data_IF_326053163491
#
_entry.id   IF_326053163491
#
_cell.length_a   1.000
_cell.length_b   1.000
_cell.length_c   1.000
_cell.angle_alpha   90.00
_cell.angle_beta   90.00
_cell.angle_gamma   90.00
#
_symmetry.space_group_name_H-M   'P 1'
#
loop_
_entity.id
_entity.type
_entity.pdbx_description
1 polymer ?
#
# COMPACT_ATOMS: atom_id res chain seq x y z
N UNK A 1 4.38 4.25 2.41
CA UNK A 1 2.95 3.37 2.12
C UNK A 1 1.92 4.05 0.86
N UNK A 2 2.03 5.48 0.74
CA UNK A 2 1.77 6.20 -0.25
C UNK A 2 2.46 5.53 -1.97
N UNK A 3 3.48 5.37 -1.49
CA UNK A 3 4.19 5.25 -3.05
C UNK A 3 3.64 3.55 -3.88
N UNK A 4 2.77 2.59 -2.36
CA UNK A 4 2.20 1.02 -3.17
C UNK A 4 0.81 1.72 -4.09
N UNK A 5 0.49 2.62 -3.27
CA UNK A 5 -1.21 3.08 -4.47
C UNK A 5 -0.33 3.82 -5.47
N UNK A 6 0.36 4.27 -5.08
CA UNK A 6 0.77 5.02 -6.69
C UNK A 6 1.49 3.98 -7.62
N UNK A 7 1.92 3.13 -7.46
CA UNK A 7 2.85 1.90 -8.43
C UNK A 7 1.46 1.26 -8.77
N UNK A 8 0.53 1.20 -8.01
CA UNK A 8 -0.52 0.26 -8.17
C UNK A 8 -1.46 1.32 -9.28
N UNK A 9 -1.78 2.80 -9.28
CA UNK A 9 -1.96 3.37 -10.30
C UNK A 9 -0.92 3.08 -12.01
N UNK A 10 0.06 3.71 -11.82
CA UNK A 10 0.94 3.61 -12.50
C UNK A 10 0.91 2.16 -13.43
N UNK A 11 0.86 0.77 -12.56
CA UNK A 11 0.63 -0.68 -13.55
C UNK A 11 -0.37 -0.89 -13.68
N UNK A 12 -1.67 -0.38 -13.38
CA UNK A 12 -2.82 -0.65 -13.56
C UNK A 12 -3.59 -0.40 -14.78
N UNK A 13 -3.12 -1.50 -16.49
CA UNK A 13 -3.99 -1.09 -17.16
C UNK A 13 -5.06 -1.16 -17.47
N UNK A 14 -6.32 -1.85 -16.81
CA UNK A 14 -7.59 -1.91 -16.91
C UNK A 14 -8.21 -2.32 -15.31
N UNK A 15 -9.17 -1.21 -15.22
CA UNK A 15 -10.45 -2.05 -14.16
C UNK A 15 -11.80 -2.26 -14.94
N UNK A 16 -11.12 -2.89 -15.98
CA UNK A 16 -12.98 -3.01 -17.07
C UNK A 16 -12.90 -4.40 -16.79
N UNK A 17 -14.47 -5.28 -16.22
CA UNK A 17 -14.72 -6.53 -15.85
C UNK A 17 -16.54 -6.65 -15.43
N UNK A 18 -16.68 -7.72 -15.18
CA UNK A 18 -18.04 -8.14 -14.59
C UNK A 18 -17.35 -7.89 -13.02
N UNK A 19 -18.42 -6.87 -12.26
CA UNK A 19 -18.10 -6.62 -10.56
C UNK A 19 -17.72 -7.97 -9.63
N UNK A 20 -18.81 -9.01 -9.93
CA UNK A 20 -18.48 -9.76 -8.99
C UNK A 20 -17.31 -10.86 -9.57
N UNK A 21 -16.79 -11.08 -10.63
CA UNK A 21 -15.51 -12.34 -10.57
C UNK A 21 -14.33 -10.97 -10.11
N UNK A 22 -14.31 -9.82 -10.18
CA UNK A 22 -13.40 -8.78 -10.19
C UNK A 22 -13.07 -8.47 -8.42
N UNK A 23 -14.40 -8.38 -7.91
CA UNK A 23 -14.21 -8.37 -6.43
C UNK A 23 -13.71 -9.52 -5.71
N UNK A 24 -14.45 -11.02 -6.24
CA UNK A 24 -13.62 -12.12 -6.10
C UNK A 24 -12.74 -12.56 -6.12
N UNK A 25 -11.80 -11.84 -7.20
CA UNK A 25 -10.62 -11.67 -7.25
C UNK A 25 -10.02 -11.35 -6.17
N UNK A 26 -9.68 -9.83 -6.25
CA UNK A 26 -8.99 -8.73 -4.92
C UNK A 26 -9.29 -9.91 -3.70
N UNK A 27 -10.81 -9.87 -3.09
CA UNK A 27 -10.46 -10.73 -1.96
C UNK A 27 -10.06 -11.37 -1.94
N UNK A 28 -9.72 -12.49 -2.76
CA UNK A 28 -8.60 -13.75 -2.41
C UNK A 28 -7.78 -13.19 -2.40
N UNK A 29 -7.30 -12.46 -3.02
CA UNK A 29 -5.66 -11.92 -3.12
C UNK A 29 -5.05 -10.59 -2.41
N UNK A 30 -5.74 -10.01 -1.66
CA UNK A 30 -5.80 -9.11 -0.27
C UNK A 30 -6.24 -9.01 0.48
N UNK A 31 -7.91 -9.36 0.50
CA UNK A 31 -8.39 -9.92 2.02
C UNK A 31 -7.99 -10.81 2.74
N UNK A 32 -8.41 -11.86 1.89
CA UNK A 32 -7.83 -13.14 2.79
C UNK A 32 -6.86 -13.21 3.26
N UNK A 33 -5.17 -12.99 2.71
CA UNK A 33 -3.84 -12.96 2.98
C UNK A 33 -3.93 -11.62 4.57
N UNK A 34 -4.64 -10.61 4.43
CA UNK A 34 -4.87 -9.49 5.17
C UNK A 34 -5.57 -10.94 6.79
N UNK A 35 -6.17 -11.07 6.72
CA UNK A 35 -6.85 -12.14 7.45
C UNK A 35 -5.83 -12.80 8.40
N UNK A 36 -5.56 -13.83 7.03
CA UNK A 36 -4.33 -14.66 7.72
C UNK A 36 -3.29 -14.51 8.13
N UNK A 37 -2.68 -13.51 7.75
CA UNK A 37 -1.67 -12.74 8.27
C UNK A 37 -1.17 -12.27 9.11
N UNK A 38 -2.80 -11.60 9.39
CA UNK A 38 -2.82 -10.31 10.74
C UNK A 38 -2.84 -11.26 11.77
N UNK A 39 -3.32 -12.86 11.90
CA UNK A 39 -4.15 -13.86 12.71
C UNK A 39 -3.14 -14.48 13.14
N UNK A 40 -2.18 -14.37 12.21
CA UNK A 40 -0.56 -15.02 13.01
C UNK A 40 0.32 -14.24 13.27
N UNK A 41 0.40 -12.71 13.23
CA UNK A 41 0.92 -11.82 14.05
C UNK A 41 0.10 -11.64 15.00
N UNK A 42 -1.09 -11.84 15.34
CA UNK A 42 -1.75 -12.21 16.54
C UNK A 42 -1.29 -13.11 17.30
N UNK A 43 -1.14 -14.21 17.02
CA UNK A 43 -0.64 -15.33 17.43
C UNK A 43 0.33 -15.62 18.28
N UNK A 44 1.25 -14.72 16.86
CA UNK A 44 2.86 -14.30 17.53
C UNK A 44 2.74 -13.69 19.11
N UNK A 45 2.39 -12.56 18.93
CA UNK A 45 2.00 -11.07 19.93
C UNK A 45 1.29 -12.15 21.49
N UNK A 46 0.72 -13.09 21.22
CA UNK A 46 -0.32 -13.64 22.31
C UNK A 46 0.74 -14.70 22.43
N UNK A 47 1.73 -15.43 22.29
CA UNK A 47 2.55 -16.31 22.58
C UNK A 47 3.76 -15.53 23.16
N UNK A 48 4.06 -14.41 22.39
CA UNK A 48 5.19 -13.90 23.21
C UNK A 48 5.13 -13.10 24.84
N UNK A 49 3.82 -12.69 24.88
CA UNK A 49 3.52 -12.07 25.47
C UNK A 49 2.63 -13.50 27.19
N UNK A 50 2.24 -14.29 26.56
CA UNK A 50 2.38 -15.62 27.98
C UNK A 50 3.69 -16.06 28.08
N UNK A 51 4.72 -16.15 27.04
CA UNK A 51 5.82 -16.57 27.24
C UNK A 51 6.94 -15.76 28.04
N UNK A 52 6.90 -14.33 28.00
CA UNK A 52 7.57 -13.10 28.26
C UNK A 52 6.79 -12.89 29.83
N UNK A 53 5.67 -12.52 30.35
CA UNK A 53 4.65 -12.45 30.81
C UNK A 53 4.11 -13.00 32.04
N UNK A 54 4.13 -14.51 31.69
CA UNK A 54 3.42 -15.15 32.52
C UNK A 54 1.87 -15.29 32.58
N UNK A 55 0.98 -14.07 32.19
CA UNK A 55 -0.64 -13.96 32.30
C UNK A 55 -0.75 -13.04 31.36
N UNK A 56 -1.35 -13.52 30.59
CA UNK A 56 -2.30 -12.09 29.90
C UNK A 56 -3.85 -12.38 30.18
N UNK A 57 -4.16 -10.86 30.54
CA UNK A 57 -5.82 -10.91 31.17
C UNK A 57 -6.57 -10.63 30.10
N UNK A 58 -6.46 -10.17 28.59
CA UNK A 58 -7.31 -10.43 27.95
C UNK A 58 -8.16 -11.40 26.99
N UNK A 59 -8.93 -11.57 26.82
CA UNK A 59 -9.30 -13.10 25.78
C UNK A 59 -8.69 -12.72 24.42
N UNK A 60 -8.23 -13.72 24.12
CA UNK A 60 -7.50 -13.50 22.34
C UNK A 60 -8.60 -13.36 21.48
N UNK A 61 -9.61 -14.27 21.27
CA UNK A 61 -10.87 -14.09 20.58
C UNK A 61 -11.50 -12.76 20.22
N UNK A 62 -11.90 -12.76 21.78
CA UNK A 62 -12.30 -10.94 21.79
C UNK A 62 -11.59 -9.94 20.88
N UNK A 63 -10.06 -9.98 21.23
CA UNK A 63 -9.12 -9.26 20.95
C UNK A 63 -8.85 -9.40 19.77
N UNK A 64 -8.81 -10.52 18.62
CA UNK A 64 -8.85 -10.89 17.33
C UNK A 64 -10.01 -9.97 16.73
N UNK A 65 -10.70 -10.46 17.30
CA UNK A 65 -12.45 -9.88 16.64
C UNK A 65 -12.81 -8.58 16.27
N UNK A 66 -12.06 -8.02 17.72
CA UNK A 66 -12.15 -5.93 17.31
C UNK A 66 -11.28 -5.88 16.22
N UNK A 67 -9.75 -6.23 16.40
CA UNK A 67 -8.72 -5.83 15.31
C UNK A 67 -9.63 -5.94 13.86
N UNK A 68 -10.21 -7.24 13.45
CA UNK A 68 -11.22 -7.65 12.64
C UNK A 68 -12.05 -6.92 11.95
N UNK A 69 -13.00 -6.29 13.08
CA UNK A 69 -13.82 -5.60 12.76
C UNK A 69 -13.83 -3.98 12.48
N UNK A 70 -12.86 -3.53 13.28
CA UNK A 70 -12.22 -2.50 12.87
C UNK A 70 -11.15 -2.30 11.21
N UNK A 71 -10.79 -3.59 10.89
CA UNK A 71 -10.09 -3.51 9.90
C UNK A 71 -8.91 -3.03 10.47
N UNK A 72 -8.16 -2.49 11.40
CA UNK A 72 -7.15 -2.12 12.45
C UNK A 72 -5.98 -3.29 12.16
N UNK A 73 -5.12 -2.51 12.56
CA UNK A 73 -3.70 -3.24 12.73
C UNK A 73 -4.25 -4.55 13.40
N UNK A 74 -3.18 -5.90 13.27
CA UNK A 74 -3.03 -6.79 14.50
C UNK A 74 -2.05 -6.91 14.98
N UNK A 75 -2.11 -6.51 16.40
CA UNK A 75 -0.78 -6.87 17.01
C UNK A 75 0.50 -7.74 16.71
N UNK A 76 1.16 -7.60 16.71
CA UNK A 76 2.74 -8.39 16.15
C UNK A 76 2.51 -8.58 14.39
N UNK A 77 1.53 -7.39 13.82
CA UNK A 77 1.71 -7.32 12.65
C UNK A 77 1.16 -6.50 12.27
N UNK A 78 1.70 -5.06 12.90
CA UNK A 78 0.86 -4.07 12.71
C UNK A 78 0.99 -3.01 11.63
N UNK A 79 1.52 -3.31 10.38
CA UNK A 79 1.59 -2.82 8.89
C UNK A 79 0.59 -3.74 7.70
N UNK A 80 0.17 -4.46 8.78
CA UNK A 80 -1.20 -5.26 7.33
C UNK A 80 -1.89 -4.29 6.91
N UNK A 81 -2.62 -3.63 7.83
CA UNK A 81 -3.36 -2.67 7.66
C UNK A 81 -3.66 -2.37 6.54
N UNK A 82 -2.33 -1.64 6.08
CA UNK A 82 -2.35 -1.64 4.44
C UNK A 82 -2.58 -2.11 3.39
N UNK A 83 -2.95 -3.81 3.70
CA UNK A 83 -3.44 -4.52 2.56
C UNK A 83 -4.70 -4.55 2.51
N UNK A 84 -5.60 -3.85 3.59
CA UNK A 84 -7.09 -4.14 3.53
C UNK A 84 -7.56 -2.33 2.95
N UNK A 85 -6.42 -1.37 3.22
CA UNK A 85 -6.50 -0.01 2.70
C UNK A 85 -6.41 -0.23 1.11
N UNK A 86 -5.64 -1.44 0.76
CA UNK A 86 -4.80 -1.44 -0.89
C UNK A 86 -6.54 -2.07 -1.61
N UNK A 87 -7.00 -3.34 -0.66
CA UNK A 87 -8.27 -3.66 -1.37
C UNK A 87 -9.12 -3.22 -1.41
N UNK A 88 -9.43 -1.89 -0.55
CA UNK A 88 -10.94 -0.92 -0.46
C UNK A 88 -10.45 -0.08 -1.46
N UNK A 89 -9.69 0.11 -1.10
CA UNK A 89 -8.93 1.58 -3.02
C UNK A 89 -9.54 0.66 -4.29
N UNK A 90 -9.24 -0.53 -4.13
CA UNK A 90 -9.11 -1.28 -5.54
C UNK A 90 -10.86 -1.41 -5.97
N UNK A 91 -11.33 -1.60 -4.88
CA UNK A 91 -13.39 -1.85 -4.37
C UNK A 91 -13.53 -0.17 -5.21
N UNK A 92 -13.05 0.46 -4.36
CA UNK A 92 -13.73 2.01 -4.78
C UNK A 92 -13.14 2.70 -6.27
N UNK A 93 -12.09 2.33 -6.83
CA UNK A 93 -11.39 2.19 -7.90
C UNK A 93 -12.20 1.92 -9.22
N UNK A 94 -12.59 0.72 -8.89
CA UNK A 94 -13.88 -0.30 -9.60
C UNK A 94 -15.05 0.14 -10.29
N UNK A 95 -15.67 0.69 -9.07
CA UNK A 95 -16.85 1.29 -8.77
C UNK A 95 -16.65 2.68 -9.77
N UNK A 96 -15.30 3.77 -9.09
CA UNK A 96 -15.63 5.16 -9.52
C UNK A 96 -15.24 4.73 -11.78
N UNK A 97 -14.50 3.88 -12.20
CA UNK A 97 -14.37 3.43 -13.24
C UNK A 97 -15.48 3.13 -13.83
N UNK A 98 -16.39 2.15 -13.43
CA UNK A 98 -17.79 1.60 -14.22
C UNK A 98 -18.35 3.09 -14.23
N UNK A 99 -18.38 3.74 -13.52
CA UNK A 99 -19.43 5.16 -13.57
C UNK A 99 -19.02 6.27 -14.63
N UNK A 100 -17.36 5.90 -14.21
CA UNK A 100 -16.93 6.99 -15.35
C UNK A 100 -16.82 6.19 -17.06
N UNK A 101 -17.21 4.91 -17.52
CA UNK A 101 -17.11 4.17 -18.31
C UNK A 101 -18.53 3.86 -18.93
N UNK A 102 -19.36 4.26 -17.94
CA UNK A 102 -21.10 3.74 -18.70
C UNK A 102 -21.69 5.19 -18.79
N UNK A 103 -21.71 5.14 -20.12
CA UNK A 103 -22.69 6.97 -20.31
C UNK A 103 -23.97 6.23 -20.25
N UNK A 104 -25.04 7.32 -19.39
CA UNK A 104 -26.19 6.74 -19.86
C UNK A 104 -26.78 6.35 -20.73
N UNK A 105 -27.86 5.29 -20.60
CA UNK A 105 -28.47 4.48 -21.97
C UNK A 105 -28.84 5.66 -23.08
N UNK A 106 -29.37 6.19 -22.30
CA UNK A 106 -30.22 7.72 -23.05
C UNK A 106 -29.19 8.81 -23.86
N UNK A 107 -28.35 8.55 -23.62
CA UNK A 107 -27.21 9.41 -24.52
C UNK A 107 -26.99 9.31 -25.65
N UNK A 108 -27.04 10.22 -26.88
CA UNK A 108 -27.27 9.76 -28.18
C UNK A 108 -25.63 9.44 -28.48
N UNK A 109 -25.60 8.70 -29.85
CA UNK A 109 -23.95 8.26 -29.93
C UNK A 109 -23.11 9.12 -30.53
N UNK A 110 -24.00 10.28 -30.60
CA UNK A 110 -22.45 11.48 -31.32
C UNK A 110 -22.18 12.19 -29.66
N UNK A 111 -23.19 12.14 -28.86
CA UNK A 111 -22.65 12.81 -27.98
C UNK A 111 -22.15 12.09 -26.74
N UNK A 112 -21.59 10.74 -27.13
CA UNK A 112 -20.83 9.79 -25.92
C UNK A 112 -19.47 10.77 -25.99
N UNK A 113 -18.94 10.96 -26.48
CA UNK A 113 -17.51 11.41 -26.48
C UNK A 113 -17.43 12.80 -25.37
N UNK A 114 -18.62 13.23 -26.29
CA UNK A 114 -18.23 14.78 -24.89
C UNK A 114 -18.64 14.02 -23.07
N UNK A 115 -19.37 13.32 -23.02
CA UNK A 115 -20.10 12.63 -21.94
C UNK A 115 -18.88 11.84 -21.19
N UNK A 116 -18.08 11.24 -21.98
CA UNK A 116 -17.11 10.50 -21.79
C UNK A 116 -15.70 11.57 -21.22
N UNK A 117 -15.35 12.92 -21.98
CA UNK A 117 -14.97 13.52 -21.52
C UNK A 117 -15.12 14.43 -20.30
N UNK A 118 -15.82 14.93 -19.90
CA UNK A 118 -17.16 15.16 -18.75
C UNK A 118 -17.27 14.15 -17.51
N UNK A 119 -17.27 12.46 -17.75
CA UNK A 119 -17.52 12.53 -16.75
C UNK A 119 -15.67 12.19 -16.18
N UNK A 120 -14.69 12.07 -16.99
CA UNK A 120 -13.49 11.62 -16.86
C UNK A 120 -13.20 13.40 -15.76
N UNK A 121 -13.31 14.32 -16.53
CA UNK A 121 -12.98 15.22 -16.05
C UNK A 121 -13.73 15.85 -14.24
N UNK A 122 -15.11 15.30 -14.21
CA UNK A 122 -15.63 15.13 -12.91
C UNK A 122 -14.93 14.02 -11.64
N UNK A 123 -14.37 12.77 -12.24
CA UNK A 123 -13.91 11.57 -11.42
C UNK A 123 -12.85 12.34 -10.96
N UNK A 124 -11.66 13.40 -11.97
CA UNK A 124 -10.04 14.06 -11.79
C UNK A 124 -10.43 14.75 -10.61
N UNK A 125 -11.81 15.69 -10.79
CA UNK A 125 -11.74 16.66 -9.69
C UNK A 125 -12.16 16.43 -8.40
N UNK A 126 -13.11 15.46 -8.51
CA UNK A 126 -13.57 14.17 -7.47
C UNK A 126 -12.05 14.24 -6.74
N UNK A 127 -11.17 13.66 -7.45
CA UNK A 127 -9.70 12.91 -6.85
C UNK A 127 -8.83 13.81 -6.42
N UNK A 128 -8.58 14.97 -6.98
CA UNK A 128 -8.20 16.34 -6.33
C UNK A 128 -8.64 16.89 -4.88
N UNK A 129 -10.06 16.63 -4.66
CA UNK A 129 -10.31 17.17 -3.39
C UNK A 129 -9.92 15.73 -2.59
N UNK A 130 -9.80 14.93 -2.72
CA UNK A 130 -9.58 13.70 -1.79
C UNK A 130 -8.73 13.82 -0.91
N UNK A 131 -7.61 14.45 -1.04
CA UNK A 131 -6.31 14.65 0.20
C UNK A 131 -6.82 15.92 0.78
N UNK A 132 -8.26 17.02 0.61
CA UNK A 132 -8.98 17.90 1.24
C UNK A 132 -9.58 17.07 2.06
N UNK A 133 -10.68 16.23 1.71
CA UNK A 133 -11.50 15.78 2.50
C UNK A 133 -10.72 14.81 3.44
N UNK A 134 -9.78 13.83 3.64
CA UNK A 134 -8.43 13.20 4.55
C UNK A 134 -8.14 14.46 5.24
N UNK A 135 -7.50 15.60 5.00
CA UNK A 135 -7.30 16.25 6.17
C UNK A 135 -8.48 17.09 6.85
N UNK A 136 -9.57 17.15 6.38
CA UNK A 136 -10.63 17.41 6.97
C UNK A 136 -11.27 16.42 7.99
N UNK A 137 -11.17 15.20 7.39
CA UNK A 137 -11.35 14.10 8.37
C UNK A 137 -10.73 13.65 9.81
N UNK A 138 -9.30 13.96 9.35
CA UNK A 138 -8.80 14.13 10.53
C UNK A 138 -8.37 15.16 11.68
N UNK A 139 -9.01 16.45 11.10
CA UNK A 139 -8.72 17.36 11.75
C UNK A 139 -10.38 17.47 12.77
N UNK A 140 -11.49 16.73 12.15
CA UNK A 140 -12.66 16.61 13.05
C UNK A 140 -12.29 15.50 13.68
N UNK A 141 -11.38 14.58 14.04
CA UNK A 141 -11.03 13.46 15.04
C UNK A 141 -11.90 12.42 14.69
N UNK A 142 -12.52 12.67 13.53
CA UNK A 142 -14.29 11.30 13.06
C UNK A 142 -12.63 10.32 12.40
N UNK A 143 -12.49 9.13 12.99
CA UNK A 143 -12.08 7.90 12.26
C UNK A 143 -13.10 7.34 11.22
N UNK A 144 -12.93 7.46 10.22
CA UNK A 144 -14.02 6.46 9.71
C UNK A 144 -13.89 5.20 9.52
N UNK A 145 -15.08 4.05 10.01
CA UNK A 145 -14.75 2.90 10.44
C UNK A 145 -14.57 1.85 9.36
N UNK A 146 -13.93 0.91 9.38
CA UNK A 146 -12.75 0.36 8.45
C UNK A 146 -11.83 0.92 7.93
N UNK A 147 -11.44 2.17 8.51
CA UNK A 147 -9.68 3.32 8.52
C UNK A 147 -9.63 3.62 6.70
N UNK A 148 -11.53 3.47 6.49
CA UNK A 148 -11.55 4.77 5.22
C UNK A 148 -10.81 6.12 4.95
N UNK A 149 -10.56 6.35 5.62
CA UNK A 149 -9.81 7.96 5.73
C UNK A 149 -8.77 7.61 4.90
N UNK A 150 -8.12 6.33 4.90
CA UNK A 150 -6.77 6.39 4.49
C UNK A 150 -6.80 5.81 2.80
N UNK A 151 -8.41 5.33 2.34
CA UNK A 151 -8.95 4.64 1.31
C UNK A 151 -8.94 6.38 0.10
N UNK A 152 -9.51 7.37 0.91
CA UNK A 152 -9.31 8.50 0.16
C UNK A 152 -7.56 8.78 -0.29
N UNK A 153 -6.77 8.62 0.89
CA UNK A 153 -5.69 9.19 -0.08
C UNK A 153 -5.21 8.26 -1.14
N UNK A 154 -4.90 6.82 -0.61
CA UNK A 154 -4.91 5.88 -1.75
C UNK A 154 -5.68 6.00 -3.30
N UNK A 155 -6.95 6.32 -3.40
CA UNK A 155 -7.29 6.82 -4.41
C UNK A 155 -6.69 7.59 -5.37
N UNK A 156 -6.51 9.28 -4.04
CA UNK A 156 -5.40 9.69 -4.92
C UNK A 156 -3.99 9.64 -5.10
N UNK A 157 -3.72 8.47 -4.78
CA UNK A 157 -2.14 8.55 -5.37
C UNK A 157 -2.32 7.30 -6.39
N UNK A 158 -3.29 6.41 -6.59
CA UNK A 158 -3.77 5.26 -7.78
C UNK A 158 -3.79 6.27 -8.81
N UNK A 159 -4.50 7.44 -8.89
CA UNK A 159 -4.81 8.55 -10.11
C UNK A 159 -3.53 9.41 -10.13
N UNK A 160 -2.44 9.60 -9.00
CA UNK A 160 -1.59 10.18 -9.64
C UNK A 160 -0.46 9.40 -10.31
N UNK A 161 -0.32 8.74 -9.88
CA UNK A 161 0.47 7.01 -10.50
C UNK A 161 -0.20 6.69 -11.58
N UNK A 162 -1.41 6.85 -12.17
CA UNK A 162 -2.18 6.74 -13.44
C UNK A 162 -1.23 7.83 -14.40
N UNK A 163 -1.79 8.95 -14.07
CA UNK A 163 -1.52 10.23 -14.38
C UNK A 163 -0.25 10.27 -14.84
N UNK A 164 0.65 10.22 -14.25
CA UNK A 164 2.50 9.88 -13.84
C UNK A 164 2.86 8.67 -15.30
N UNK A 165 2.37 7.84 -15.35
CA UNK A 165 2.07 6.99 -16.65
C UNK A 165 2.16 7.37 -17.83
N UNK A 166 0.95 8.22 -17.91
CA UNK A 166 0.92 8.86 -19.01
C UNK A 166 1.54 9.69 -19.29
N UNK A 167 2.41 10.66 -18.47
CA UNK A 167 3.11 11.72 -18.56
C UNK A 167 4.63 11.22 -19.39
N UNK A 168 5.21 10.13 -18.31
CA UNK A 168 6.02 9.12 -18.62
C UNK A 168 6.55 8.16 -19.55
N UNK A 169 5.17 7.78 -20.36
CA UNK A 169 5.23 7.46 -21.81
C UNK A 169 5.23 8.52 -22.68
N UNK A 170 5.22 9.69 -22.72
CA UNK A 170 5.50 10.47 -23.47
C UNK A 170 6.65 11.07 -23.38
N UNK A 171 7.51 11.32 -22.72
CA UNK A 171 8.62 11.76 -22.08
C UNK A 171 9.80 10.73 -22.06
N UNK A 172 11.01 11.16 -22.95
CA UNK A 172 12.00 10.42 -23.53
C UNK A 172 12.56 9.93 -21.84
N UNK A 173 13.59 8.90 -22.18
CA UNK A 173 14.26 8.43 -20.72
C UNK A 173 15.22 9.54 -19.98
N UNK A 174 15.48 10.33 -21.01
CA UNK A 174 16.41 11.28 -20.48
C UNK A 174 16.04 12.68 -19.73
N UNK A 175 14.80 12.81 -20.62
CA UNK A 175 14.08 13.85 -19.52
C UNK A 175 13.25 13.20 -18.42
N UNK A 176 12.97 12.04 -18.16
CA UNK A 176 12.32 11.26 -17.31
C UNK A 176 13.36 11.50 -15.91
N UNK A 177 14.97 11.55 -16.25
CA UNK A 177 15.91 10.85 -15.38
C UNK A 177 15.69 12.50 -14.66
N UNK A 178 15.95 13.76 -15.66
CA UNK A 178 15.83 14.98 -15.70
C UNK A 178 14.79 15.31 -14.34
N UNK A 179 13.62 15.51 -14.76
CA UNK A 179 12.70 14.99 -14.45
C UNK A 179 12.58 14.65 -12.79
N UNK A 180 12.67 13.60 -12.56
CA UNK A 180 13.16 12.66 -11.43
C UNK A 180 13.86 13.48 -10.57
N UNK A 181 15.18 14.19 -10.82
CA UNK A 181 16.07 14.51 -9.68
C UNK A 181 15.52 15.82 -9.64
N UNK A 182 15.05 17.37 -10.64
CA UNK A 182 14.33 17.84 -10.05
C UNK A 182 13.25 18.01 -9.18
N UNK A 183 12.47 16.84 -9.14
CA UNK A 183 11.42 16.56 -8.45
C UNK A 183 12.15 16.28 -7.15
N UNK A 184 12.68 15.64 -6.62
CA UNK A 184 13.63 15.30 -5.73
C UNK A 184 14.64 16.05 -5.04
N UNK A 185 14.92 17.03 -5.81
CA UNK A 185 15.73 18.04 -5.41
C UNK A 185 14.23 18.79 -4.58
N UNK A 186 13.58 19.39 -5.31
CA UNK A 186 12.37 19.86 -4.83
C UNK A 186 11.54 19.70 -3.44
N UNK A 187 11.49 18.20 -3.04
CA UNK A 187 11.57 17.61 -2.54
C UNK A 187 12.11 17.93 -0.81
N UNK A 188 13.42 17.61 -1.36
CA UNK A 188 14.61 18.03 -0.06
C UNK A 188 14.58 19.51 0.30
N UNK A 189 14.05 20.45 -0.27
CA UNK A 189 14.00 21.65 -0.45
C UNK A 189 12.53 22.10 0.21
N UNK A 190 12.06 21.27 -0.46
CA UNK A 190 10.02 21.10 0.31
C UNK A 190 10.45 20.82 1.26
N UNK A 191 11.17 19.76 1.89
CA UNK A 191 10.66 19.56 3.35
C UNK A 191 11.66 19.80 4.58
N UNK A 192 12.62 21.08 3.82
CA UNK A 192 13.50 21.78 4.95
C UNK A 192 12.58 23.13 5.07
N UNK A 193 11.55 23.48 4.00
CA UNK A 193 10.96 24.83 4.07
C UNK A 193 9.58 24.79 4.78
N UNK A 194 9.03 23.49 4.65
CA UNK A 194 7.68 23.31 4.80
C UNK A 194 7.37 22.33 5.49
N UNK A 195 8.37 22.02 6.61
CA UNK A 195 8.20 21.07 7.67
C UNK A 195 6.93 20.28 7.94
N UNK A 196 6.74 19.53 6.80
CA UNK A 196 4.96 18.72 7.00
C UNK A 196 5.35 17.31 6.91
N UNK A 197 4.66 16.30 7.75
CA UNK A 197 4.48 14.79 7.60
C UNK A 197 3.42 14.83 7.69
N UNK A 198 3.13 13.62 6.73
CA UNK A 198 1.92 12.70 6.58
C UNK A 198 2.29 11.62 6.69
N UNK A 199 1.23 10.94 7.73
CA UNK A 199 1.70 9.53 8.39
C UNK A 199 -0.10 8.63 7.71
N UNK A 200 -0.10 7.86 6.99
CA UNK A 200 -1.27 7.37 6.26
C UNK A 200 -1.51 6.62 7.62
N UNK A 201 -0.62 5.55 8.09
CA UNK A 201 -1.59 5.04 9.14
C UNK A 201 -2.81 5.64 10.15
N UNK A 202 -2.33 6.14 10.44
CA UNK A 202 -3.21 7.59 11.64
C UNK A 202 -4.10 8.69 10.96
N UNK A 203 -3.82 8.74 9.44
CA UNK A 203 -4.28 9.90 8.67
C UNK A 203 -4.09 10.79 9.02
N UNK A 204 -2.65 11.29 9.71
CA UNK A 204 -2.39 12.03 11.01
C UNK A 204 -1.55 13.13 9.88
N UNK A 205 -1.53 14.48 10.23
CA UNK A 205 -0.95 15.60 9.61
C UNK A 205 -0.30 16.32 10.09
N UNK A 206 1.04 16.39 10.53
CA UNK A 206 2.11 17.13 11.12
C UNK A 206 2.93 18.09 10.50
N UNK A 207 2.71 19.71 11.26
CA UNK A 207 3.08 20.78 10.56
C UNK A 207 2.07 21.26 9.74
N UNK A 208 2.76 21.82 8.57
CA UNK A 208 1.67 22.33 7.19
C UNK A 208 1.64 20.94 6.47
N UNK A 209 0.24 20.82 6.23
CA UNK A 209 -0.29 19.88 5.69
C UNK A 209 -0.66 19.84 4.35
N UNK A 210 -0.45 20.79 3.68
CA UNK A 210 -0.27 21.05 2.24
C UNK A 210 1.20 20.59 1.91
N UNK A 211 2.35 21.38 2.54
CA UNK A 211 3.62 21.02 2.53
C UNK A 211 3.75 19.01 2.75
N UNK A 212 3.45 18.53 3.36
CA UNK A 212 2.90 17.38 3.67
C UNK A 212 2.55 16.29 2.60
N UNK A 213 1.39 16.81 1.77
CA UNK A 213 0.92 16.61 0.67
C UNK A 213 1.46 16.92 -0.60
N UNK A 214 2.18 17.98 -1.00
CA UNK A 214 2.77 18.02 -1.95
C UNK A 214 4.96 17.66 -1.89
N UNK A 215 4.90 17.41 -0.75
CA UNK A 215 6.52 16.60 -0.57
C UNK A 215 6.24 15.16 -1.03
N UNK A 216 5.27 14.52 -0.20
CA UNK A 216 4.58 12.83 -0.92
C UNK A 216 4.36 12.59 -2.24
N UNK A 217 4.11 13.65 -2.95
CA UNK A 217 3.99 13.62 -4.53
C UNK A 217 5.20 13.74 -4.72
N UNK A 218 6.01 14.73 -4.52
CA UNK A 218 7.12 14.85 -5.38
C UNK A 218 8.51 13.60 -5.25
N UNK A 219 7.97 13.28 -3.98
CA UNK A 219 8.73 12.03 -3.43
C UNK A 219 8.37 10.67 -4.51
N UNK A 220 7.07 10.70 -4.71
CA UNK A 220 6.39 9.24 -4.71
C UNK A 220 7.02 9.48 -6.63
N UNK A 221 6.76 10.56 -7.27
CA UNK A 221 6.87 10.70 -8.95
C UNK A 221 8.33 10.80 -9.06
N UNK A 222 9.27 11.29 -8.13
CA UNK A 222 10.79 11.44 -8.35
C UNK A 222 11.07 10.08 -8.17
N UNK A 223 10.97 9.88 -7.08
CA UNK A 223 11.43 8.20 -6.92
C UNK A 223 11.09 6.95 -8.25
N UNK A 224 10.31 6.63 -8.95
CA UNK A 224 9.30 5.98 -9.80
C UNK A 224 10.24 6.85 -10.87
N UNK A 225 10.38 7.86 -10.84
CA UNK A 225 10.62 7.98 -12.22
C UNK A 225 12.64 7.79 -12.59
N UNK A 226 13.30 7.98 -11.09
CA UNK A 226 14.35 7.78 -11.16
C UNK A 226 14.23 6.03 -11.65
N UNK A 227 13.50 5.21 -10.52
CA UNK A 227 13.50 3.98 -10.63
C UNK A 227 13.55 3.11 -12.09
N UNK A 228 12.75 3.72 -13.00
CA UNK A 228 12.47 3.48 -14.31
C UNK A 228 13.26 4.10 -14.97
N UNK A 229 13.86 5.21 -15.37
CA UNK A 229 15.18 5.49 -16.07
C UNK A 229 16.38 4.55 -15.55
N UNK A 230 16.47 4.79 -14.12
CA UNK A 230 18.19 3.33 -14.31
C UNK A 230 17.94 2.50 -14.50
N UNK A 231 16.66 2.01 -14.37
CA UNK A 231 16.31 0.40 -15.22
C UNK A 231 16.52 -0.72 -13.66
N UNK A 232 16.27 0.18 -12.04
CA UNK A 232 16.73 -0.74 -11.25
C UNK A 232 15.73 -2.14 -11.27
N UNK A 233 14.81 -2.01 -11.62
CA UNK A 233 14.39 -3.36 -11.71
C UNK A 233 14.86 -4.58 -12.52
N UNK A 234 15.43 -4.26 -12.76
CA UNK A 234 16.66 -5.21 -13.84
C UNK A 234 17.50 -5.52 -12.77
N UNK A 235 17.99 -5.31 -11.96
CA UNK A 235 18.94 -5.90 -10.73
C UNK A 235 18.37 -6.40 -9.99
N UNK A 236 18.73 -8.21 -9.77
CA UNK A 236 18.41 -9.22 -9.65
C UNK A 236 17.76 -9.48 -7.99
N UNK A 237 18.09 -9.00 -7.03
CA UNK A 237 18.10 -8.44 -5.76
C UNK A 237 16.79 -7.49 -6.01
N UNK A 238 16.81 -6.33 -6.29
CA UNK A 238 15.45 -5.80 -6.33
C UNK A 238 14.51 -5.88 -7.55
N UNK A 239 14.43 -6.67 -8.13
CA UNK A 239 13.73 -7.27 -9.33
C UNK A 239 13.30 -8.54 -8.38
N UNK A 240 13.93 -9.58 -7.52
CA UNK A 240 13.18 -10.12 -6.51
C UNK A 240 12.81 -9.73 -5.67
N UNK A 241 13.15 -9.40 -4.78
CA UNK A 241 12.33 -8.16 -4.11
C UNK A 241 10.86 -7.90 -4.71
N UNK A 242 10.97 -7.15 -5.63
CA UNK A 242 9.61 -6.59 -5.96
C UNK A 242 8.77 -7.65 -6.56
N UNK A 243 8.84 -8.49 -7.38
CA UNK A 243 7.92 -9.53 -7.56
C UNK A 243 7.42 -10.77 -6.33
N UNK A 244 8.02 -10.78 -5.26
CA UNK A 244 7.47 -10.94 -4.46
C UNK A 244 7.41 -10.14 -2.94
N UNK A 245 7.58 -8.72 -3.39
CA UNK A 245 7.10 -7.81 -2.18
C UNK A 245 5.98 -7.86 -1.29
N UNK A 246 4.92 -8.88 -1.52
CA UNK A 246 3.70 -9.17 -0.61
C UNK A 246 4.42 -10.06 0.33
N UNK A 247 4.73 -11.01 0.09
CA UNK A 247 6.04 -11.86 1.07
C UNK A 247 6.65 -10.98 2.28
N UNK A 248 7.58 -10.31 1.70
CA UNK A 248 8.40 -8.91 2.36
C UNK A 248 7.22 -8.27 3.24
N UNK A 249 6.48 -7.75 2.83
CA UNK A 249 5.48 -6.58 3.41
C UNK A 249 4.41 -7.62 4.39
N UNK A 250 4.10 -8.69 4.27
CA UNK A 250 3.92 -9.67 5.25
C UNK A 250 4.40 -9.98 6.36
N UNK A 251 5.88 -10.12 6.07
CA UNK A 251 6.44 -11.05 6.81
C UNK A 251 7.92 -10.02 7.78
N UNK A 252 7.76 -8.99 7.04
CA UNK A 252 9.41 -7.76 7.72
C UNK A 252 8.54 -7.42 9.50
N UNK A 253 7.17 -7.09 9.50
CA UNK A 253 6.87 -6.72 11.01
C UNK A 253 6.86 -8.34 11.95
N UNK A 254 6.22 -9.26 11.59
CA UNK A 254 6.51 -10.37 12.44
C UNK A 254 7.71 -11.08 12.59
N UNK A 255 8.59 -10.96 11.47
CA UNK A 255 10.01 -11.48 11.86
C UNK A 255 10.97 -10.37 12.84
N UNK A 256 10.77 -8.57 12.44
CA UNK A 256 10.99 -7.52 13.55
C UNK A 256 10.74 -7.80 14.43
N UNK A 257 9.31 -8.33 14.88
CA UNK A 257 8.51 -8.51 16.46
C UNK A 257 9.64 -9.66 16.98
N UNK A 258 9.77 -11.02 16.40
CA UNK A 258 10.38 -11.68 17.01
C UNK A 258 11.79 -11.53 17.35
N UNK A 259 12.53 -10.52 16.54
CA UNK A 259 13.81 -10.27 16.90
C UNK A 259 13.73 -9.41 17.72
N UNK A 260 12.99 -8.35 17.79
CA UNK A 260 12.79 -7.45 19.18
C UNK A 260 13.07 -8.12 20.62
N UNK A 261 11.83 -9.41 20.58
CA UNK A 261 11.15 -9.84 21.82
C UNK A 261 12.35 -10.63 22.30
N UNK A 262 13.01 -11.91 21.58
CA UNK A 262 14.12 -12.21 21.59
C UNK A 262 15.24 -11.28 22.17
N UNK A 263 15.28 -10.30 21.43
CA UNK A 263 16.55 -9.35 21.91
C UNK A 263 16.79 -8.34 23.20
N UNK A 264 15.01 -8.17 23.46
CA UNK A 264 14.76 -7.42 25.27
C UNK A 264 15.31 -8.66 25.96
N UNK A 265 14.65 -9.91 25.85
CA UNK A 265 15.30 -11.12 26.75
C UNK A 265 16.80 -11.17 26.86
N UNK A 266 17.39 -11.18 26.49
CA UNK A 266 19.11 -11.49 26.29
C UNK A 266 19.50 -10.23 26.42
N UNK A 267 19.57 -9.45 26.75
CA UNK A 267 19.57 -7.89 26.82
C UNK A 267 20.96 -7.62 27.24
N UNK A 268 21.97 -7.88 26.71
CA UNK A 268 23.53 -7.54 27.55
C UNK A 268 24.28 -7.11 26.38
N UNK A 269 24.64 -6.97 25.41
CA UNK A 269 25.79 -7.43 24.69
C UNK A 269 25.87 -5.97 23.51
N UNK A 270 24.94 -5.23 22.92
CA UNK A 270 25.17 -4.79 22.23
C UNK A 270 24.07 -2.90 22.25
N UNK A 271 25.27 -1.89 22.42
CA UNK A 271 24.94 -0.68 22.66
C UNK A 271 24.55 0.12 21.74
N UNK A 272 24.72 -0.12 20.28
CA UNK A 272 24.40 0.51 19.06
C UNK A 272 23.51 0.36 18.06
N UNK A 273 22.26 1.34 18.48
CA UNK A 273 21.45 1.17 17.60
C UNK A 273 21.47 0.91 16.32
N UNK A 274 22.31 1.50 15.56
CA UNK A 274 22.69 1.45 13.93
C UNK A 274 23.20 -0.01 14.21
N UNK A 275 23.61 -0.73 14.55
CA UNK A 275 24.18 -2.26 14.70
C UNK A 275 22.91 -3.16 14.44
N UNK A 276 21.82 -2.16 15.29
CA UNK A 276 20.84 -3.42 15.27
C UNK A 276 19.84 -3.03 14.48
N UNK A 277 19.84 -2.06 13.71
CA UNK A 277 19.06 -1.56 12.54
C UNK A 277 19.60 -2.27 11.48
N UNK A 278 20.71 -2.45 11.65
CA UNK A 278 21.63 -3.42 10.42
C UNK A 278 21.12 -5.05 10.71
N UNK A 279 21.57 -5.50 11.46
CA UNK A 279 21.41 -6.97 12.17
C UNK A 279 19.80 -7.29 11.56
N UNK A 280 18.91 -6.41 12.10
CA UNK A 280 17.43 -6.70 12.05
C UNK A 280 17.03 -6.33 10.53
N UNK A 281 17.56 -5.53 9.93
CA UNK A 281 17.36 -5.57 8.24
C UNK A 281 17.78 -6.61 7.98
N UNK A 282 19.25 -7.29 7.80
CA UNK A 282 19.87 -8.19 7.39
C UNK A 282 18.85 -9.32 7.73
N UNK A 283 18.35 -9.70 8.76
CA UNK A 283 17.71 -10.89 9.24
C UNK A 283 16.48 -10.45 8.41
N UNK A 284 15.64 -10.05 8.53
CA UNK A 284 14.23 -9.50 7.77
C UNK A 284 14.52 -9.70 6.25
N UNK A 285 15.76 -9.67 5.66
CA UNK A 285 15.92 -9.72 4.12
C UNK A 285 16.50 -11.33 4.02
N UNK A 286 16.88 -11.95 4.64
CA UNK A 286 17.79 -13.46 4.34
C UNK A 286 16.65 -14.05 4.99
N UNK A 287 15.79 -13.90 5.95
CA UNK A 287 14.70 -14.76 6.93
C UNK A 287 13.44 -15.08 5.05
N UNK A 288 13.17 -13.37 4.65
CA UNK A 288 11.90 -13.21 4.13
C UNK A 288 12.07 -13.88 2.66
N UNK A 289 13.56 -13.75 2.13
CA UNK A 289 13.90 -14.22 0.95
C UNK A 289 13.92 -15.92 1.13
N UNK A 290 14.55 -16.54 2.11
CA UNK A 290 14.18 -17.98 2.56
C UNK A 290 13.00 -18.53 2.50
N UNK A 291 11.63 -17.96 3.07
CA UNK A 291 10.36 -18.52 3.48
C UNK A 291 9.72 -18.17 2.39
N UNK A 292 10.30 -17.48 1.15
CA UNK A 292 9.54 -16.81 0.27
C UNK A 292 8.62 -18.10 -0.99
N UNK A 293 9.72 -19.22 -1.07
CA UNK A 293 9.03 -20.58 -1.93
C UNK A 293 8.06 -20.98 -0.92
N UNK A 294 7.95 -21.20 -0.21
CA UNK A 294 7.44 -21.72 1.06
C UNK A 294 5.80 -20.85 1.23
N UNK A 295 6.15 -19.47 1.44
CA UNK A 295 5.03 -18.81 1.83
C UNK A 295 4.14 -18.89 0.26
N UNK A 296 4.66 -18.35 -0.32
CA UNK A 296 3.83 -18.54 -2.29
C UNK A 296 3.09 -19.68 -2.39
N UNK A 297 3.44 -21.07 -1.98
CA UNK A 297 2.64 -22.34 -2.00
C UNK A 297 1.41 -22.35 -1.31
N UNK A 298 0.97 -21.50 -0.36
CA UNK A 298 0.07 -21.18 0.51
C UNK A 298 -0.72 -20.17 0.03
N UNK A 299 -1.49 -20.30 -0.49
CA UNK A 299 -2.68 -19.49 -1.40
C UNK A 299 -3.32 -18.36 -0.48
N UNK A 300 -3.58 -19.02 0.49
CA UNK A 300 -4.10 -17.96 1.77
C UNK A 300 -3.45 -16.80 2.35
N UNK A 301 -1.88 -17.16 2.37
CA UNK A 301 -1.25 -16.28 2.98
C UNK A 301 -0.61 -15.13 1.87
N UNK A 302 -0.09 -15.97 0.49
CA UNK A 302 0.64 -14.99 -0.60
C UNK A 302 -0.77 -14.47 -1.48
N UNK A 303 -2.02 -14.45 -1.75
CA UNK A 303 -2.96 -14.35 -2.66
C UNK A 303 -2.54 -14.82 -3.62
N UNK A 304 -1.69 -16.01 -3.98
CA UNK A 304 -1.57 -16.47 -5.71
C UNK A 304 -2.54 -17.53 -5.77
N UNK A 305 -3.30 -17.20 -6.56
CA UNK A 305 -4.89 -18.87 -6.67
C UNK A 305 -4.30 -19.15 -7.67
N UNK A 306 -3.97 -20.41 -8.02
CA UNK A 306 -4.02 -21.32 -9.71
C UNK A 306 -5.16 -21.00 -10.18
N UNK A 307 -4.95 -20.03 -11.13
CA UNK A 307 -6.34 -19.99 -12.26
C UNK A 307 -6.30 -21.50 -12.80
N UNK A 308 -7.66 -22.39 -12.52
CA UNK A 308 -7.65 -23.67 -13.23
C UNK A 308 -7.61 -23.58 -14.33
N UNK A 309 -8.48 -22.06 -14.90
CA UNK A 309 -8.51 -22.04 -16.15
C UNK A 309 -7.92 -21.45 -17.39
N UNK A 310 -6.30 -21.40 -17.37
CA UNK A 310 -5.30 -21.72 -18.78
C UNK A 310 -4.84 -22.77 -18.19
N UNK A 311 -5.55 -23.80 -19.16
CA UNK A 311 -4.80 -25.10 -19.94
C UNK A 311 -4.20 -23.89 -21.21
N UNK A 312 -2.79 -24.59 -21.42
CA UNK A 312 -2.15 -23.97 -22.49
C UNK A 312 -2.84 -24.34 -23.44
N UNK A 313 -3.36 -23.21 -24.60
CA UNK A 313 -3.40 -23.74 -25.90
C UNK A 313 -2.35 -24.27 -26.40
N UNK A 314 -2.41 -25.31 -26.87
CA UNK A 314 -0.97 -26.26 -27.87
C UNK A 314 -1.30 -25.58 -29.00
#
# INVERSE_FOLDING_TARGET
>A
MCFFFFTAGYFNRTVSGPTLPYLADRTKRLFVPYICCGLIGTALFWFFRWFLEGRYSRNPIKFAWEHIYNCSDFYGNTPIWFIFSFFMMYVAVHFVEKLRHAPPRWVAPHRKKRTKLLSSAIVYTMVLLLPWVSYWLWRKGNPLWLNLNNVCMGIFFFYLGRTWRWLTMHLGRRWEFVLSVVLLSAFVTGNLLWHGEYTMHSNAFAGNPWGAIVNTILVACGLSGLFLSLRLGRVPLIGYIGQHSMVYFALHFPVLFIYRNIWLYFHTVMRSNVLHAVAALVLIFAFCTFITPYFERVPFLSGRWKNKSKAPQA
#
